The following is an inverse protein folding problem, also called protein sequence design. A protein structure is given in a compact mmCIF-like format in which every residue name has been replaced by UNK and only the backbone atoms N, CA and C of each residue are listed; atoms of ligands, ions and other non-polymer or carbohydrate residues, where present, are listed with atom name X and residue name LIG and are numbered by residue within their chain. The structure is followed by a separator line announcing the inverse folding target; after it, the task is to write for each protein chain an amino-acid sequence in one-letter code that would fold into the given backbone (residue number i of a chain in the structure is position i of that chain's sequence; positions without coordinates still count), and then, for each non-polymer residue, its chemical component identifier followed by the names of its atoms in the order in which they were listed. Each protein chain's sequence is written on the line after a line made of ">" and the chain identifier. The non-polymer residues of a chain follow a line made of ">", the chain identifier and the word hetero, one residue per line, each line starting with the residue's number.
data_IF_543372780278
#
_entry.id   IF_543372780278
#
_cell.length_a   1.000
_cell.length_b   1.000
_cell.length_c   1.000
_cell.angle_alpha   90.00
_cell.angle_beta   90.00
_cell.angle_gamma   90.00
#
_symmetry.space_group_name_H-M   'P 1'
#
loop_
_entity.id
_entity.type
_entity.pdbx_description
1 polymer ?
#
# COMPACT_ATOMS: atom_id res chain seq x y z
N UNK A 1 61.38 9.25 19.02
CA UNK A 1 62.59 8.54 18.84
C UNK A 1 62.07 6.89 18.64
N UNK A 2 62.36 6.41 17.14
CA UNK A 2 62.48 5.25 16.94
C UNK A 2 62.18 5.16 15.26
N UNK A 3 62.08 5.17 14.38
CA UNK A 3 62.36 4.95 12.86
C UNK A 3 62.33 3.33 13.42
N UNK A 4 61.34 2.25 12.81
CA UNK A 4 61.84 1.14 11.78
C UNK A 4 61.13 1.15 10.41
N UNK A 5 62.15 1.16 9.39
CA UNK A 5 62.34 1.42 8.06
C UNK A 5 62.00 -0.50 7.77
N UNK A 6 61.29 -0.97 6.88
CA UNK A 6 61.30 -1.97 6.06
C UNK A 6 60.93 -2.62 5.07
N UNK A 7 61.58 -2.92 3.91
CA UNK A 7 61.72 -2.41 2.77
C UNK A 7 61.40 -3.94 2.05
N UNK A 8 60.84 -4.36 0.62
CA UNK A 8 60.77 -4.96 -0.11
C UNK A 8 59.79 -7.03 0.26
N UNK A 9 59.06 -7.28 -0.73
CA UNK A 9 59.44 -7.90 -1.65
C UNK A 9 58.28 -8.48 -2.81
N UNK A 10 58.59 -7.82 -4.00
CA UNK A 10 57.07 -8.34 -4.69
C UNK A 10 57.29 -9.43 -5.14
N UNK A 11 56.38 -10.19 -5.49
CA UNK A 11 56.28 -11.69 -6.41
C UNK A 11 54.69 -11.42 -7.00
N UNK A 12 55.18 -11.32 -8.40
CA UNK A 12 54.32 -11.70 -9.30
C UNK A 12 53.94 -13.08 -9.72
N UNK A 13 53.11 -13.87 -9.41
CA UNK A 13 52.29 -15.00 -9.55
C UNK A 13 50.87 -14.77 -10.70
N UNK A 14 51.26 -14.78 -11.88
CA UNK A 14 49.99 -15.15 -12.64
C UNK A 14 49.49 -16.43 -12.79
N UNK A 15 48.00 -16.62 -12.75
CA UNK A 15 47.51 -18.00 -12.65
C UNK A 15 46.20 -17.93 -12.90
N UNK A 16 45.57 -18.80 -13.77
CA UNK A 16 44.12 -18.53 -15.22
C UNK A 16 43.15 -18.99 -14.62
N UNK A 17 42.02 -17.91 -15.04
CA UNK A 17 40.31 -18.42 -14.94
C UNK A 17 40.00 -19.31 -14.91
N UNK A 18 39.16 -19.49 -13.99
CA UNK A 18 37.73 -20.42 -13.38
C UNK A 18 36.73 -19.99 -13.42
N UNK A 19 35.92 -19.44 -14.20
CA UNK A 19 34.81 -19.37 -14.76
C UNK A 19 33.56 -20.05 -13.62
N UNK A 20 32.99 -19.08 -12.51
CA UNK A 20 31.79 -19.55 -11.86
C UNK A 20 30.69 -18.91 -12.04
N UNK A 21 29.25 -19.40 -12.42
CA UNK A 21 28.52 -19.22 -13.10
C UNK A 21 27.71 -18.52 -11.11
N UNK A 22 27.50 -17.15 -11.28
CA UNK A 22 27.16 -16.44 -9.99
C UNK A 22 25.69 -16.07 -10.61
N UNK A 23 24.49 -17.27 -9.74
CA UNK A 23 23.90 -16.96 -9.81
C UNK A 23 22.93 -15.60 -9.62
N UNK A 24 22.50 -15.12 -10.21
CA UNK A 24 21.73 -13.43 -9.93
C UNK A 24 20.77 -13.32 -9.62
N UNK A 25 21.00 -13.38 -7.77
CA UNK A 25 19.93 -13.38 -7.13
C UNK A 25 19.50 -12.13 -7.25
N UNK A 26 18.17 -12.23 -7.98
CA UNK A 26 17.31 -10.82 -7.82
C UNK A 26 16.96 -10.18 -6.32
N UNK A 27 17.84 -9.09 -6.34
CA UNK A 27 17.52 -8.33 -4.96
C UNK A 27 16.61 -7.75 -5.78
N UNK A 28 15.37 -8.07 -4.72
CA UNK A 28 14.10 -7.39 -4.74
C UNK A 28 14.30 -5.87 -4.53
N UNK A 29 14.58 -5.02 -5.00
CA UNK A 29 14.40 -3.49 -4.59
C UNK A 29 13.38 -3.25 -4.52
N UNK A 30 13.22 -2.82 -3.24
CA UNK A 30 11.90 -2.18 -2.46
C UNK A 30 12.13 -0.67 -3.51
N UNK A 31 11.40 -0.36 -4.32
CA UNK A 31 11.31 0.83 -4.76
C UNK A 31 9.81 1.13 -3.52
N UNK A 32 10.23 2.45 -3.41
CA UNK A 32 9.79 3.32 -2.65
C UNK A 32 9.67 4.21 -4.06
N UNK A 33 8.74 3.94 -4.63
CA UNK A 33 8.17 5.18 -5.40
C UNK A 33 7.03 6.10 -4.68
N UNK A 34 7.70 7.04 -4.76
CA UNK A 34 6.87 8.22 -4.31
C UNK A 34 5.11 7.89 -5.07
N UNK A 35 4.54 8.54 -3.61
CA UNK A 35 3.32 7.58 -4.05
C UNK A 35 2.85 8.99 -5.01
N UNK A 36 2.15 8.51 -5.96
CA UNK A 36 1.50 9.62 -7.16
C UNK A 36 0.04 9.97 -6.44
N UNK A 37 0.06 10.96 -5.84
CA UNK A 37 -1.28 11.52 -5.53
C UNK A 37 -2.23 11.63 -6.99
N UNK A 38 -3.35 11.55 -6.64
CA UNK A 38 -4.04 11.80 -7.45
C UNK A 38 -4.52 10.20 -8.65
N UNK A 39 -4.10 9.20 -8.28
CA UNK A 39 -4.05 7.91 -7.92
C UNK A 39 -4.43 6.19 -6.80
N UNK A 40 -5.46 5.88 -7.60
CA UNK A 40 -5.90 4.75 -6.57
C UNK A 40 -4.34 3.63 -6.65
N UNK A 41 -4.34 3.85 -5.55
CA UNK A 41 -3.05 3.06 -4.91
C UNK A 41 -2.99 1.24 -4.45
N UNK A 42 -2.68 0.67 -4.92
CA UNK A 42 -2.64 -0.93 -4.63
C UNK A 42 -1.96 -1.06 -3.14
N UNK A 43 -2.39 -2.18 -2.53
CA UNK A 43 -1.90 -1.93 -1.05
C UNK A 43 -1.85 -3.91 -0.81
N UNK A 44 -0.69 -3.97 -0.41
CA UNK A 44 -0.44 -5.05 0.13
C UNK A 44 -0.64 -5.50 1.40
N UNK A 45 -0.56 -6.22 2.25
CA UNK A 45 -0.87 -6.50 3.79
C UNK A 45 -0.16 -5.67 4.24
N UNK A 46 1.84 -6.02 3.87
CA UNK A 46 3.06 -5.06 4.52
C UNK A 46 2.49 -3.49 4.79
N UNK A 47 1.80 -3.19 3.30
CA UNK A 47 1.85 -2.15 3.22
C UNK A 47 0.58 -1.04 4.01
N UNK A 48 -0.84 -1.84 4.17
CA UNK A 48 -1.68 -1.82 4.93
C UNK A 48 -1.23 -1.61 5.83
N UNK A 49 -0.94 -2.27 7.00
CA UNK A 49 0.09 -2.59 8.11
C UNK A 49 0.72 -0.91 9.06
N UNK A 50 1.36 -0.78 7.12
CA UNK A 50 1.82 0.35 7.66
C UNK A 50 1.77 1.88 7.31
N UNK A 51 0.85 2.00 6.69
CA UNK A 51 -0.30 2.88 6.07
C UNK A 51 -1.62 3.18 6.51
N UNK A 52 -2.08 2.63 6.92
CA UNK A 52 -3.82 2.33 7.22
C UNK A 52 -3.84 1.98 8.99
N UNK A 53 -3.23 0.51 8.68
CA UNK A 53 -3.87 -0.27 10.34
C UNK A 53 -3.19 -1.08 10.72
N UNK A 54 -2.33 -0.81 12.16
CA UNK A 54 -1.66 -2.09 12.30
C UNK A 54 -2.33 -2.71 12.98
N UNK A 55 -3.43 -3.66 12.75
CA UNK A 55 -4.01 -4.80 13.23
C UNK A 55 -3.41 -5.80 14.38
N UNK A 56 -2.39 -6.38 14.10
CA UNK A 56 -1.70 -6.83 15.03
C UNK A 56 -1.15 -6.69 16.27
N UNK A 57 -0.52 -5.27 16.15
CA UNK A 57 -0.21 -4.53 17.55
C UNK A 57 -1.66 -3.88 18.06
N UNK A 58 -2.63 -3.78 17.15
CA UNK A 58 -3.67 -2.65 18.39
C UNK A 58 -4.97 -3.08 17.82
N UNK A 59 -5.14 -4.00 17.61
CA UNK A 59 -6.17 -5.10 18.44
C UNK A 59 -7.65 -4.44 18.18
N UNK A 60 -7.34 -4.18 19.53
CA UNK A 60 -8.92 -3.47 20.25
C UNK A 60 -8.52 -2.04 20.12
N UNK A 61 -8.26 -1.29 19.48
CA UNK A 61 -8.63 0.14 19.28
C UNK A 61 -7.87 0.90 18.08
N UNK A 62 -8.89 1.14 17.42
CA UNK A 62 -8.43 1.56 16.27
C UNK A 62 -7.27 2.90 15.69
N UNK A 63 -6.71 2.70 15.17
CA UNK A 63 -5.70 3.69 15.18
C UNK A 63 -5.35 3.87 13.97
N UNK A 64 -5.42 4.94 12.83
CA UNK A 64 -5.18 5.28 11.44
C UNK A 64 -3.61 5.95 11.97
N UNK A 65 -2.71 5.18 10.44
CA UNK A 65 -1.87 5.64 10.06
C UNK A 65 -1.47 6.61 9.39
N UNK A 66 -2.30 6.91 8.67
CA UNK A 66 -2.22 7.65 7.28
C UNK A 66 -2.12 9.44 7.90
N UNK A 67 -1.93 10.27 7.23
CA UNK A 67 -1.74 11.55 7.13
C UNK A 67 -3.49 12.34 6.36
N UNK A 68 -4.16 11.79 6.01
CA UNK A 68 -5.26 12.29 4.81
C UNK A 68 -6.27 11.01 4.56
N UNK A 69 -7.26 11.64 5.44
CA UNK A 69 -8.49 10.62 5.43
C UNK A 69 -8.34 9.85 4.03
N UNK A 70 -9.08 8.39 4.22
CA UNK A 70 -8.50 7.67 3.19
C UNK A 70 -10.14 6.62 2.46
N UNK A 71 -10.14 6.20 1.59
CA UNK A 71 -10.73 4.46 0.90
C UNK A 71 -9.93 3.78 0.90
N UNK A 72 -10.47 2.35 1.38
CA UNK A 72 -9.94 1.35 1.09
C UNK A 72 -11.03 0.79 0.42
N UNK A 73 -10.44 0.27 -1.27
CA UNK A 73 -11.30 -0.52 -1.85
C UNK A 73 -11.07 -2.36 -1.56
N UNK A 74 -12.09 -2.80 -0.79
CA UNK A 74 -11.06 -4.37 -1.17
C UNK A 74 -12.26 -5.60 -2.05
N UNK A 75 -11.49 -5.94 -3.82
CA UNK A 75 -11.97 -6.09 -4.41
C UNK A 75 -11.44 -7.52 -5.08
N UNK A 76 -11.98 -8.10 -6.00
CA UNK A 76 -11.20 -9.12 -6.69
C UNK A 76 -10.91 -9.04 -8.33
N UNK A 77 -10.00 -9.31 -9.03
CA UNK A 77 -9.80 -8.82 -10.23
C UNK A 77 -11.42 -9.57 -11.22
N UNK A 78 -12.07 -11.04 -10.74
CA UNK A 78 -12.76 -11.21 -11.58
C UNK A 78 -14.52 -10.84 -11.12
N UNK A 79 -14.58 -9.82 -10.27
CA UNK A 79 -15.90 -9.33 -9.52
C UNK A 79 -16.01 -8.37 -10.60
N UNK A 80 -16.99 -8.83 -11.36
CA UNK A 80 -18.24 -7.53 -11.88
C UNK A 80 -18.03 -6.11 -11.51
N UNK A 81 -19.21 -5.96 -10.59
CA UNK A 81 -19.05 -5.05 -9.80
C UNK A 81 -18.27 -3.91 -9.18
N UNK A 82 -16.94 -4.50 -8.38
CA UNK A 82 -15.84 -4.25 -8.59
C UNK A 82 -14.90 -3.16 -9.53
N UNK A 83 -15.50 -3.84 -10.93
CA UNK A 83 -14.78 -3.64 -12.56
C UNK A 83 -15.82 -2.54 -12.43
N UNK A 84 -17.54 -1.77 -12.08
CA UNK A 84 -17.94 -0.91 -12.21
C UNK A 84 -17.17 0.13 -11.66
N UNK A 85 -16.95 0.22 -10.37
CA UNK A 85 -16.82 0.99 -9.20
C UNK A 85 -15.28 1.66 -9.41
N UNK A 86 -14.62 0.79 -10.23
CA UNK A 86 -12.92 0.98 -10.16
C UNK A 86 -12.84 2.04 -11.02
N UNK A 87 -13.35 2.91 -12.37
CA UNK A 87 -13.00 3.92 -12.93
C UNK A 87 -13.38 4.95 -12.10
N UNK A 88 -14.53 4.40 -11.07
CA UNK A 88 -15.08 5.82 -10.50
C UNK A 88 -14.34 6.20 -9.25
N UNK A 89 -13.29 5.66 -8.52
CA UNK A 89 -12.63 5.73 -7.52
C UNK A 89 -11.18 6.59 -8.29
N UNK A 90 -11.03 5.64 -9.82
CA UNK A 90 -9.70 6.26 -10.05
C UNK A 90 -10.38 7.77 -10.70
N UNK A 91 -11.15 8.23 -11.03
CA UNK A 91 -11.51 9.72 -11.26
C UNK A 91 -11.83 10.33 -9.82
N UNK A 92 -12.07 9.99 -8.68
CA UNK A 92 -12.43 10.88 -7.15
C UNK A 92 -11.08 10.73 -6.87
N UNK A 93 -10.33 9.69 -6.86
CA UNK A 93 -8.05 9.85 -6.82
C UNK A 93 -8.41 10.88 -6.97
N UNK A 94 -8.58 11.38 -8.47
CA UNK A 94 -8.33 12.69 -9.01
C UNK A 94 -8.61 14.23 -9.02
N UNK A 95 -9.79 13.75 -8.59
CA UNK A 95 -10.88 15.38 -8.09
C UNK A 95 -10.91 15.75 -6.58
N UNK A 96 -10.07 14.67 -6.41
CA UNK A 96 -9.72 14.51 -4.81
C UNK A 96 -8.36 14.65 -4.17
N UNK A 97 -7.67 14.80 -5.44
CA UNK A 97 -5.71 15.14 -5.05
C UNK A 97 -5.51 16.03 -3.83
N UNK A 98 -4.69 15.61 -2.69
CA UNK A 98 -4.24 15.95 -1.93
C UNK A 98 -5.12 16.41 -0.95
N UNK A 99 -6.22 15.92 -0.41
CA UNK A 99 -7.50 15.71 0.27
C UNK A 99 -7.00 14.57 0.91
N UNK A 100 -7.86 13.26 0.02
CA UNK A 100 -8.20 11.94 0.60
C UNK A 100 -7.02 11.45 -0.19
N UNK A 101 -6.62 9.68 0.20
CA UNK A 101 -5.87 8.97 -0.17
C UNK A 101 -6.92 7.97 -0.59
N UNK A 102 -6.86 7.08 -1.93
CA UNK A 102 -8.09 5.76 -2.19
C UNK A 102 -6.84 4.94 -2.22
N UNK A 103 -7.01 3.90 -1.64
CA UNK A 103 -6.55 2.38 -2.05
C UNK A 103 -7.05 1.34 -2.33
N UNK A 104 -6.38 0.29 -2.58
CA UNK A 104 -7.71 -1.06 -3.04
C UNK A 104 -6.37 -2.03 -2.86
N UNK A 105 -7.34 -3.13 -2.64
CA UNK A 105 -6.80 -4.49 -1.54
C UNK A 105 -7.50 -5.20 -2.69
N UNK A 106 -6.24 -6.33 -2.94
CA UNK A 106 -7.02 -7.42 -4.03
C UNK A 106 -7.70 -8.81 -3.07
N UNK A 107 -8.39 -9.24 -2.78
CA UNK A 107 -8.90 -10.09 -1.47
C UNK A 107 -8.34 -11.53 -2.25
N UNK A 108 -8.14 -11.83 -3.02
CA UNK A 108 -7.48 -13.30 -3.45
C UNK A 108 -6.06 -12.88 -3.47
N UNK A 109 -5.00 -11.96 -3.38
CA UNK A 109 -3.61 -11.92 -3.03
C UNK A 109 -3.76 -11.33 -1.53
N UNK A 110 -4.53 -10.88 -0.77
CA UNK A 110 -4.26 -10.55 0.68
C UNK A 110 -5.32 -11.24 1.53
N UNK A 111 -5.61 -12.74 1.40
CA UNK A 111 -7.04 -13.46 1.92
C UNK A 111 -6.58 -13.32 3.65
N UNK A 112 -5.39 -12.97 4.02
CA UNK A 112 -5.10 -12.54 5.45
C UNK A 112 -5.78 -11.46 5.93
N UNK A 113 -5.60 -10.07 5.19
CA UNK A 113 -5.75 -9.24 5.73
C UNK A 113 -7.84 -9.00 5.77
N UNK A 114 -8.09 -9.65 4.40
CA UNK A 114 -9.64 -9.56 3.99
C UNK A 114 -10.33 -10.69 5.70
N UNK A 115 -9.89 -11.74 5.58
CA UNK A 115 -9.92 -12.18 6.76
C UNK A 115 -10.44 -11.37 8.19
N UNK A 116 -9.11 -11.08 8.08
CA UNK A 116 -9.03 -10.19 10.02
C UNK A 116 -10.05 -9.13 9.42
N UNK A 117 -10.26 -8.46 8.89
CA UNK A 117 -11.26 -7.34 8.46
C UNK A 117 -12.83 -8.12 8.08
N UNK A 118 -12.99 -9.14 8.31
CA UNK A 118 -14.12 -9.92 8.23
C UNK A 118 -14.99 -9.71 6.74
N UNK A 119 -14.43 -9.55 5.48
CA UNK A 119 -14.52 -9.17 4.49
C UNK A 119 -15.22 -10.97 3.37
N UNK A 120 -16.81 -9.98 3.54
CA UNK A 120 -17.90 -11.44 2.99
C UNK A 120 -18.34 -11.64 1.70
N UNK A 121 -17.98 -9.73 1.39
CA UNK A 121 -18.59 -9.75 0.06
C UNK A 121 -17.51 -8.93 -0.60
N UNK A 122 -17.54 -8.33 -1.65
CA UNK A 122 -16.71 -7.51 -2.70
C UNK A 122 -17.84 -6.90 -3.99
N UNK A 123 -17.82 -5.27 -4.18
CA UNK A 123 -16.67 -4.60 -3.47
C UNK A 123 -17.38 -4.42 -2.40
N UNK A 124 -15.81 -4.47 -0.97
CA UNK A 124 -16.16 -3.48 0.68
C UNK A 124 -15.67 -2.18 0.25
N UNK A 125 -15.42 -1.34 0.71
CA UNK A 125 -15.45 0.00 0.72
C UNK A 125 -15.20 0.15 2.47
N UNK A 126 -13.81 0.85 2.63
CA UNK A 126 -13.72 1.05 3.97
C UNK A 126 -13.56 2.68 4.05
N UNK A 127 -14.53 3.39 4.80
CA UNK A 127 -14.21 5.13 4.85
C UNK A 127 -13.59 5.41 6.04
N UNK A 128 -12.19 5.84 6.27
CA UNK A 128 -11.41 6.18 6.87
C UNK A 128 -11.17 7.72 7.19
N UNK A 129 -11.85 8.22 8.14
CA UNK A 129 -11.54 9.57 8.81
C UNK A 129 -10.40 9.51 9.72
N UNK A 130 -10.34 11.50 9.65
CA UNK A 130 -8.57 11.12 10.52
C UNK A 130 -9.20 11.51 11.83
N UNK A 131 -10.23 11.37 12.12
CA UNK A 131 -10.37 11.15 13.60
C UNK A 131 -12.29 10.41 14.10
N UNK A 132 -11.74 9.75 14.60
CA UNK A 132 -13.22 8.21 15.25
C UNK A 132 -13.34 6.81 14.63
N UNK A 133 -14.54 6.46 14.27
CA UNK A 133 -14.45 5.09 13.58
C UNK A 133 -14.30 5.27 12.12
N UNK A 134 -13.98 4.19 11.07
CA UNK A 134 -13.57 3.94 10.04
C UNK A 134 -15.69 3.86 9.64
N UNK A 135 -15.70 4.01 8.30
CA UNK A 135 -17.88 3.10 8.26
C UNK A 135 -17.07 2.48 6.82
N UNK A 136 -17.98 1.20 6.57
CA UNK A 136 -18.09 0.00 5.81
C UNK A 136 -19.02 0.38 5.19
N UNK A 137 -18.80 0.14 3.87
CA UNK A 137 -20.53 0.42 3.06
C UNK A 137 -19.67 -0.80 2.08
N UNK A 138 -21.15 -1.76 1.69
CA UNK A 138 -20.81 -3.31 0.91
C UNK A 138 -21.58 -2.95 -0.56
N UNK A 139 -21.19 -3.37 -1.34
CA UNK A 139 -21.22 -3.21 -2.81
C UNK A 139 -21.03 -1.69 -3.40
N UNK A 140 -21.28 -2.09 -5.14
CA UNK A 140 -20.73 -1.00 -5.60
C UNK A 140 -21.91 0.59 -5.54
N UNK A 141 -21.39 1.35 -5.12
CA UNK A 141 -21.90 2.59 -4.66
C UNK A 141 -22.17 3.72 -5.79
N UNK A 142 -23.17 4.22 -6.22
CA UNK A 142 -22.74 5.42 -7.15
C UNK A 142 -22.27 6.43 -6.83
N UNK A 143 -21.34 7.35 -7.82
CA UNK A 143 -20.30 8.23 -7.83
C UNK A 143 -21.33 9.27 -6.74
N UNK A 144 -22.87 9.67 -6.93
CA UNK A 144 -23.01 10.86 -5.78
C UNK A 144 -22.87 10.42 -4.77
N UNK A 145 -22.97 9.47 -4.20
CA UNK A 145 -23.35 8.86 -3.16
C UNK A 145 -21.49 8.70 -2.24
N UNK A 146 -20.43 8.07 -2.77
CA UNK A 146 -18.75 8.25 -2.84
C UNK A 146 -18.56 9.86 -2.73
N UNK A 147 -19.13 10.28 -3.56
CA UNK A 147 -18.67 11.96 -2.91
C UNK A 147 -19.56 12.51 -1.73
N UNK A 148 -20.59 12.45 -2.02
CA UNK A 148 -20.78 13.00 -0.05
C UNK A 148 -20.67 12.05 1.51
N UNK A 149 -20.39 10.86 0.52
CA UNK A 149 -18.99 10.14 1.31
C UNK A 149 -18.09 10.95 1.91
N UNK A 150 -17.61 11.43 0.95
CA UNK A 150 -16.47 11.86 1.35
C UNK A 150 -16.73 13.62 1.71
N UNK A 151 -17.08 13.94 0.88
CA UNK A 151 -17.39 15.76 1.69
C UNK A 151 -17.93 15.49 3.20
N UNK A 152 -18.72 14.83 3.06
CA UNK A 152 -19.43 14.75 4.95
C UNK A 152 -19.02 13.93 6.11
N UNK A 153 -18.24 12.92 5.59
CA UNK A 153 -18.22 11.84 6.55
C UNK A 153 -16.42 11.97 6.79
N UNK A 154 -15.65 12.16 5.38
CA UNK A 154 -14.18 12.06 5.30
C UNK A 154 -13.62 13.67 5.33
N UNK A 155 -14.30 14.10 4.58
CA UNK A 155 -13.66 16.18 5.24
C UNK A 155 -14.64 16.81 6.03
N UNK A 156 -15.51 16.54 6.75
CA UNK A 156 -16.53 17.18 7.35
C UNK A 156 -17.20 18.39 6.57
N UNK A 157 -17.18 18.00 5.51
CA UNK A 157 -18.10 19.72 4.70
C UNK A 157 -19.68 19.79 4.77
N UNK A 158 -20.00 20.17 5.66
CA UNK A 158 -21.84 20.13 5.74
C UNK A 158 -22.58 21.28 4.33
#
# INVERSE_FOLDING_TARGET
>A
MKKFLFLMLAVLTFGPACSSNVSKSTEVTSEVAGEKEGKVIRLTRASFISKVYDYQKNAKVWKYEGDKPAIVDFYATWCGPCKRVAPVLEELAKEYEGKIVIYKVDTDQEKELARAFGITSIPTLLFIPMKGDPQVANGALPKENLKQAIDEFLLGNK
#
